data_IF_991581030766
#
_entry.id   IF_991581030766
#
_cell.length_a   1.000
_cell.length_b   1.000
_cell.length_c   1.000
_cell.angle_alpha   90.00
_cell.angle_beta   90.00
_cell.angle_gamma   90.00
#
_symmetry.space_group_name_H-M   'P 1'
#
loop_
_entity.id
_entity.type
_entity.pdbx_description
1 polymer ?
#
# COMPACT_ATOMS: atom_id res chain seq x y z
N UNK A 1 -5.86 -9.55 -8.06
CA UNK A 1 -6.47 -9.33 -7.13
C UNK A 1 -7.62 -8.54 -7.40
N UNK A 2 -8.56 -8.43 -7.26
CA UNK A 2 -10.16 -7.73 -8.11
C UNK A 2 -10.03 -6.34 -7.51
N UNK A 3 -9.54 -5.38 -8.35
CA UNK A 3 -9.57 -3.74 -7.85
C UNK A 3 -8.72 -3.79 -6.59
N UNK A 4 -7.25 -2.93 -6.76
CA UNK A 4 -6.11 -2.49 -6.25
C UNK A 4 -6.80 -2.09 -4.86
N UNK A 5 -7.20 -0.87 -5.10
CA UNK A 5 -8.54 0.60 -4.76
C UNK A 5 -9.34 -0.30 -4.83
N UNK A 6 -10.33 0.56 -3.59
CA UNK A 6 -12.37 0.29 -3.36
C UNK A 6 -12.22 1.24 -2.66
N UNK A 7 -13.57 2.13 -2.80
CA UNK A 7 -13.80 3.26 -2.97
C UNK A 7 -15.40 2.74 -1.78
N UNK A 8 -15.31 3.51 -0.72
CA UNK A 8 -16.14 3.08 0.59
C UNK A 8 -16.80 4.97 1.14
N UNK A 9 -18.21 4.63 1.01
CA UNK A 9 -19.01 5.71 1.55
C UNK A 9 -18.68 5.95 3.19
N UNK A 10 -18.14 6.48 3.95
CA UNK A 10 -18.03 6.88 4.98
C UNK A 10 -19.36 6.77 5.99
N UNK A 11 -20.54 6.79 5.73
CA UNK A 11 -21.99 6.73 6.45
C UNK A 11 -22.18 5.36 6.30
N UNK A 12 -21.67 4.17 5.96
CA UNK A 12 -22.10 3.13 5.47
C UNK A 12 -22.67 2.27 7.05
N UNK A 13 -23.66 2.12 7.12
CA UNK A 13 -23.75 1.63 8.60
C UNK A 13 -22.98 0.27 9.07
N UNK A 14 -22.45 -0.17 8.26
CA UNK A 14 -21.47 -1.23 8.20
C UNK A 14 -20.34 -1.93 9.36
N UNK A 15 -20.07 -2.17 9.86
CA UNK A 15 -19.00 -2.54 10.73
C UNK A 15 -17.89 -2.69 10.79
N UNK A 16 -17.47 -2.15 9.64
CA UNK A 16 -16.17 -2.49 8.51
C UNK A 16 -15.13 -1.69 9.33
N UNK A 17 -14.12 -2.31 9.51
CA UNK A 17 -12.66 -1.53 10.42
C UNK A 17 -12.19 -0.46 10.22
N UNK A 18 -12.04 -0.33 8.72
CA UNK A 18 -12.19 1.03 8.18
C UNK A 18 -12.51 2.35 8.35
N UNK A 19 -14.05 1.84 8.49
CA UNK A 19 -15.01 3.27 9.37
C UNK A 19 -14.87 3.32 10.31
N UNK A 20 -14.29 2.34 11.39
CA UNK A 20 -13.94 2.78 12.82
C UNK A 20 -13.25 3.22 13.21
N UNK A 21 -11.53 3.03 12.40
CA UNK A 21 -10.68 3.72 12.74
C UNK A 21 -9.91 4.48 11.70
N UNK A 22 -10.55 4.63 10.40
CA UNK A 22 -10.35 5.72 9.68
C UNK A 22 -10.29 6.69 9.93
N UNK A 23 -12.10 6.99 9.66
CA UNK A 23 -12.74 8.21 9.35
C UNK A 23 -12.43 9.67 10.32
N UNK A 24 -12.55 9.47 11.07
CA UNK A 24 -11.94 10.68 11.87
C UNK A 24 -11.01 11.32 12.12
N UNK A 25 -9.60 9.90 11.41
CA UNK A 25 -8.26 10.21 11.58
C UNK A 25 -8.14 10.84 10.45
N UNK A 26 -8.75 10.51 9.35
CA UNK A 26 -8.49 11.10 7.83
C UNK A 26 -9.00 12.19 7.74
N UNK A 27 -10.18 12.67 8.50
CA UNK A 27 -10.87 14.01 8.57
C UNK A 27 -9.94 15.05 9.78
N UNK A 28 -9.41 14.56 10.83
CA UNK A 28 -8.27 15.13 11.61
C UNK A 28 -7.13 15.89 10.75
N UNK A 29 -6.61 14.80 9.95
CA UNK A 29 -6.04 14.55 9.20
C UNK A 29 -5.31 15.99 8.27
N UNK A 30 -7.07 15.81 7.13
CA UNK A 30 -6.93 16.70 6.49
C UNK A 30 -7.05 17.88 7.02
N UNK A 31 -7.52 18.10 8.07
CA UNK A 31 -7.98 19.54 8.28
C UNK A 31 -6.35 20.19 9.07
N UNK A 32 -5.17 19.46 8.98
CA UNK A 32 -4.23 19.44 9.53
C UNK A 32 -2.79 19.62 8.53
N UNK A 33 -3.36 19.30 7.16
CA UNK A 33 -2.13 19.10 6.43
C UNK A 33 -1.74 20.47 5.03
N UNK A 34 -0.84 20.94 5.06
CA UNK A 34 -0.77 21.76 3.66
C UNK A 34 -2.28 22.13 2.52
N UNK A 35 -2.54 23.17 2.71
CA UNK A 35 -4.05 24.03 2.36
C UNK A 35 -3.68 22.95 0.69
N UNK A 36 -2.90 23.25 -0.18
CA UNK A 36 -2.82 22.29 -1.58
C UNK A 36 -2.73 20.81 -1.08
N UNK A 37 -2.52 20.49 -0.37
CA UNK A 37 -2.79 18.84 -0.32
C UNK A 37 -4.29 18.32 -0.07
N UNK A 38 -5.04 19.19 0.70
CA UNK A 38 -6.43 19.24 1.34
C UNK A 38 -7.52 19.66 0.11
N UNK A 39 -7.21 20.93 -0.61
CA UNK A 39 -7.57 20.75 -1.95
C UNK A 39 -7.60 20.10 -2.87
N UNK A 40 -6.61 19.11 -3.68
CA UNK A 40 -6.41 18.23 -4.42
C UNK A 40 -7.21 16.92 -3.39
N UNK A 41 -7.14 16.74 -2.42
CA UNK A 41 -8.06 15.45 -1.88
C UNK A 41 -9.08 15.67 -2.13
N UNK A 42 -9.54 16.91 -1.87
CA UNK A 42 -11.23 17.24 -2.10
C UNK A 42 -11.79 16.57 -3.55
N UNK A 43 -10.76 17.45 -4.38
CA UNK A 43 -11.26 17.22 -5.47
C UNK A 43 -11.09 15.91 -6.51
N UNK A 44 -10.32 15.39 -5.96
CA UNK A 44 -10.35 14.18 -6.44
C UNK A 44 -11.29 12.43 -5.92
N UNK A 45 -11.62 13.03 -4.39
CA UNK A 45 -12.41 11.96 -3.77
C UNK A 45 -14.09 12.51 -3.13
N UNK A 46 -13.61 13.91 -2.67
CA UNK A 46 -14.59 14.72 -1.70
C UNK A 46 -14.21 14.01 -0.42
N UNK A 47 -15.27 14.41 1.03
CA UNK A 47 -15.08 14.43 2.23
C UNK A 47 -15.76 12.78 2.71
N UNK A 48 -16.87 12.60 2.26
CA UNK A 48 -18.15 11.69 1.80
C UNK A 48 -18.04 10.15 1.79
N UNK A 49 -16.28 9.88 1.18
CA UNK A 49 -15.19 9.04 1.00
C UNK A 49 -14.46 8.32 1.11
N UNK A 50 -14.21 6.77 1.42
CA UNK A 50 -12.75 6.66 1.95
C UNK A 50 -12.31 5.65 1.17
N UNK A 51 -10.83 6.05 0.51
CA UNK A 51 -10.27 4.64 -0.68
C UNK A 51 -9.48 3.71 0.38
N UNK A 52 -9.74 2.50 -0.25
CA UNK A 52 -8.89 1.62 0.84
C UNK A 52 -7.78 0.64 -0.49
N UNK A 53 -6.63 0.37 0.13
CA UNK A 53 -5.82 0.30 -1.15
C UNK A 53 -5.44 -1.37 -0.64
N UNK A 54 -6.27 -2.61 -1.16
CA UNK A 54 -5.84 -4.32 -0.96
C UNK A 54 -4.53 -4.61 -1.33
N UNK A 55 -3.91 -3.94 -2.01
CA UNK A 55 -2.22 -3.85 -2.33
C UNK A 55 -1.14 -3.80 -1.32
N UNK A 56 -0.05 -4.54 -0.94
CA UNK A 56 0.80 -3.93 -0.55
C UNK A 56 2.39 -3.77 -1.09
N UNK A 57 2.05 -3.30 -2.10
CA UNK A 57 2.94 -2.66 -3.09
C UNK A 57 2.71 -1.63 -3.68
N UNK A 58 3.23 -0.29 -3.67
CA UNK A 58 2.81 0.61 -4.30
C UNK A 58 4.28 1.26 -4.86
N UNK A 59 4.08 2.12 -5.96
CA UNK A 59 4.87 3.09 -6.45
C UNK A 59 4.77 4.43 -6.50
N UNK A 60 5.90 5.42 -5.66
CA UNK A 60 5.90 6.74 -5.73
C UNK A 60 6.62 7.03 -7.03
N UNK A 61 5.95 7.76 -8.00
CA UNK A 61 6.94 8.36 -8.62
C UNK A 61 7.69 9.58 -8.28
N UNK A 62 9.03 9.84 -8.69
CA UNK A 62 10.59 10.46 -8.28
C UNK A 62 9.77 12.09 -8.01
N UNK A 63 9.27 12.61 -8.47
CA UNK A 63 8.06 13.20 -8.68
C UNK A 63 7.66 13.85 -7.06
N UNK A 64 7.18 12.89 -7.28
CA UNK A 64 5.67 13.25 -5.65
C UNK A 64 7.02 12.46 -4.20
N UNK A 65 8.10 12.15 -4.68
CA UNK A 65 8.87 11.44 -2.99
C UNK A 65 8.92 12.39 -2.19
N UNK A 66 9.17 13.86 -2.38
CA UNK A 66 9.45 15.06 -1.65
C UNK A 66 7.76 15.08 -0.86
N UNK A 67 7.11 15.35 -2.01
CA UNK A 67 5.58 15.56 -1.00
C UNK A 67 4.83 14.08 -0.23
N UNK A 68 5.58 13.37 -0.79
CA UNK A 68 5.16 11.99 -0.48
C UNK A 68 5.94 11.91 1.47
N UNK A 69 7.17 11.86 1.30
CA UNK A 69 8.27 12.28 2.70
C UNK A 69 6.80 12.94 3.51
N UNK A 70 6.56 14.10 3.09
CA UNK A 70 5.78 15.17 3.94
C UNK A 70 5.10 14.77 4.07
N UNK A 71 3.78 13.90 3.25
CA UNK A 71 3.05 13.71 3.74
C UNK A 71 3.16 12.64 4.88
N UNK A 72 3.99 11.85 4.75
CA UNK A 72 4.25 10.45 6.16
C UNK A 72 4.80 11.15 7.43
N UNK A 73 5.76 12.14 7.16
CA UNK A 73 5.90 12.68 8.32
C UNK A 73 4.65 13.46 9.04
N UNK A 74 3.40 13.60 8.42
CA UNK A 74 2.33 14.23 9.16
C UNK A 74 1.46 13.18 9.77
N UNK A 75 1.80 12.07 9.37
CA UNK A 75 0.49 11.05 9.37
C UNK A 75 1.34 10.36 10.38
N UNK A 76 2.66 9.52 11.08
CA UNK A 76 3.70 9.17 11.86
C UNK A 76 3.11 9.17 12.55
N UNK A 77 2.33 10.11 13.77
CA UNK A 77 2.18 9.77 15.30
C UNK A 77 -0.01 9.40 14.97
N UNK A 78 0.06 9.40 14.12
CA UNK A 78 -1.82 9.10 13.79
C UNK A 78 -1.84 7.33 13.56
N UNK A 79 -2.19 6.79 14.52
CA UNK A 79 -2.16 5.24 13.77
C UNK A 79 -3.25 4.79 13.02
N UNK A 80 -3.22 5.51 11.99
CA UNK A 80 -3.82 5.49 10.28
C UNK A 80 -3.61 4.02 9.79
N UNK A 81 -4.24 2.92 9.68
CA UNK A 81 -3.43 1.36 9.12
C UNK A 81 -3.10 2.37 7.31
N UNK A 82 -2.10 1.22 7.12
CA UNK A 82 -1.29 1.93 5.61
C UNK A 82 -2.25 2.05 4.68
N UNK A 83 -3.47 0.63 4.11
CA UNK A 83 -4.55 0.21 3.38
C UNK A 83 -5.30 1.69 3.47
N UNK A 84 -5.21 2.78 4.08
CA UNK A 84 -6.19 3.70 4.16
C UNK A 84 -4.93 5.20 3.94
N UNK A 85 -3.88 5.08 4.58
CA UNK A 85 -3.11 6.41 4.41
C UNK A 85 -2.53 6.10 3.27
N UNK A 86 -2.00 5.33 2.67
CA UNK A 86 -1.43 5.05 1.42
C UNK A 86 -2.69 5.59 0.39
N UNK A 87 -3.46 5.34 -0.10
CA UNK A 87 -4.32 6.16 -0.92
C UNK A 87 -4.59 7.75 -0.78
N UNK A 88 -4.87 8.02 0.96
CA UNK A 88 -4.59 9.17 0.75
C UNK A 88 -3.56 10.08 0.76
N UNK A 89 -2.19 9.40 0.82
CA UNK A 89 -1.49 10.29 0.41
C UNK A 89 -1.38 10.51 -1.08
N UNK A 90 -1.92 9.71 -1.83
CA UNK A 90 -1.76 9.66 -3.08
C UNK A 90 -2.81 10.56 -3.86
N UNK A 91 -3.90 10.54 -4.13
CA UNK A 91 -4.90 11.06 -3.75
C UNK A 91 -4.78 12.89 -3.31
N UNK A 92 -3.74 13.05 -2.33
CA UNK A 92 -3.71 14.68 -1.90
C UNK A 92 -2.61 14.84 -2.71
N UNK A 93 -1.53 14.10 -3.47
CA UNK A 93 -0.63 14.50 -4.17
C UNK A 93 -1.09 14.54 -5.12
N UNK A 94 -1.75 13.89 -5.79
CA UNK A 94 -2.07 13.83 -7.49
C UNK A 94 -3.23 13.40 -7.76
N UNK A 95 -4.24 13.33 -9.08
CA UNK A 95 -5.31 12.83 -9.48
C UNK A 95 -5.48 10.98 -9.24
N UNK A 96 -6.18 10.61 -9.07
CA UNK A 96 -5.68 9.03 -9.29
C UNK A 96 -6.02 8.17 -10.51
N UNK A 97 -6.47 9.32 -12.18
CA UNK A 97 -6.19 9.25 -12.87
C UNK A 97 -4.22 9.00 -13.23
N UNK A 98 -4.06 9.67 -12.93
CA UNK A 98 -1.88 9.72 -12.39
C UNK A 98 -1.36 8.66 -12.13
N UNK A 99 -2.11 7.73 -10.71
CA UNK A 99 -1.50 6.69 -10.44
C UNK A 99 -2.02 5.47 -11.15
N UNK A 100 -1.23 4.55 -11.79
CA UNK A 100 -1.16 3.95 -12.44
C UNK A 100 -2.47 2.24 -12.09
N UNK A 101 -3.18 2.68 -12.14
CA UNK A 101 -4.24 1.15 -11.40
C UNK A 101 -4.29 0.24 -12.65
N UNK A 102 -3.62 0.68 -13.96
CA UNK A 102 -3.59 -0.91 -14.50
C UNK A 102 -1.80 -1.47 -14.32
N UNK A 103 -0.98 -0.79 -14.06
CA UNK A 103 0.48 -1.03 -13.76
C UNK A 103 0.41 -2.03 -12.50
N UNK A 104 -0.70 -1.57 -11.93
CA UNK A 104 -0.81 -2.58 -10.39
C UNK A 104 -1.74 -3.51 -10.86
N UNK A 105 -2.53 -3.52 -11.88
CA UNK A 105 -3.99 -4.86 -12.28
C UNK A 105 -2.84 -6.13 -12.73
N UNK A 106 -1.94 -5.55 -13.55
CA UNK A 106 -1.01 -6.96 -14.23
C UNK A 106 -0.17 -7.24 -13.45
N UNK A 107 0.12 -6.74 -12.53
CA UNK A 107 0.87 -7.40 -11.67
C UNK A 107 -0.13 -8.76 -10.83
N UNK A 108 0.96 -9.96 -11.28
CA UNK A 108 0.32 -11.13 -10.56
C UNK A 108 0.81 -11.55 -9.21
N UNK A 109 -0.18 -11.07 -8.21
CA UNK A 109 0.26 -11.06 -6.76
C UNK A 109 0.22 -12.77 -6.76
N UNK A 110 1.64 -13.85 -6.43
CA UNK A 110 1.05 -15.61 -6.20
C UNK A 110 0.68 -14.99 -3.74
N UNK A 111 -0.74 -15.17 -3.43
CA UNK A 111 -0.73 -14.68 -2.45
C UNK A 111 -0.04 -16.15 -2.09
N UNK A 112 0.61 -16.31 -0.07
CA UNK A 112 1.10 -17.61 -0.01
C UNK A 112 0.02 -18.24 0.62
N UNK A 113 0.20 -19.78 0.15
CA UNK A 113 -0.65 -20.73 0.61
C UNK A 113 -0.17 -21.45 1.58
N UNK A 114 -0.63 -23.15 2.11
CA UNK A 114 0.31 -23.61 3.30
C UNK A 114 1.28 -24.27 2.51
N UNK A 115 1.98 -23.52 1.75
CA UNK A 115 3.20 -24.35 1.32
C UNK A 115 4.37 -24.54 2.28
N UNK A 116 4.76 -25.79 2.77
CA UNK A 116 6.31 -25.83 3.34
C UNK A 116 7.66 -25.21 2.97
N UNK A 117 7.44 -25.40 1.52
CA UNK A 117 9.06 -25.04 0.69
C UNK A 117 8.49 -23.47 -0.08
N UNK A 118 9.96 -22.53 0.93
CA UNK A 118 9.74 -21.28 -0.05
C UNK A 118 10.11 -21.17 -1.63
N UNK A 119 10.52 -22.11 -1.92
CA UNK A 119 10.49 -21.72 -3.64
C UNK A 119 9.47 -21.56 -4.58
N UNK A 120 8.28 -22.29 -3.91
CA UNK A 120 7.10 -22.75 -4.79
C UNK A 120 6.40 -21.20 -4.27
N UNK A 121 6.47 -20.43 -3.41
CA UNK A 121 6.32 -18.91 -3.60
C UNK A 121 6.78 -18.33 -5.09
N UNK A 122 8.26 -18.24 -5.45
CA UNK A 122 8.54 -17.64 -6.63
C UNK A 122 8.23 -18.20 -7.52
N UNK A 123 7.62 -17.77 -8.45
CA UNK A 123 7.31 -18.11 -9.70
C UNK A 123 8.25 -16.76 -11.24
N UNK A 124 8.48 -17.00 -12.01
CA UNK A 124 8.56 -16.62 -13.18
C UNK A 124 7.95 -15.37 -13.97
N UNK A 125 6.74 -15.63 -13.62
CA UNK A 125 5.41 -14.77 -14.33
C UNK A 125 4.86 -14.30 -13.18
N UNK A 126 5.49 -14.65 -11.51
CA UNK A 126 4.44 -13.85 -10.73
C UNK A 126 5.46 -12.42 -10.54
N UNK A 127 4.60 -11.30 -10.59
CA UNK A 127 5.68 -9.52 -10.81
C UNK A 127 5.84 -9.51 -9.22
N UNK A 128 4.83 -10.57 -8.26
CA UNK A 128 5.16 -9.97 -6.68
C UNK A 128 4.91 -10.70 -6.40
N UNK A 129 5.27 -11.45 -4.81
CA UNK A 129 5.27 -12.44 -4.10
C UNK A 129 5.22 -11.95 -2.69
N UNK A 130 3.84 -12.37 -1.87
CA UNK A 130 4.01 -11.85 -0.67
C UNK A 130 5.07 -13.01 -0.25
N UNK A 131 5.52 -12.19 1.17
CA UNK A 131 6.95 -13.12 1.45
C UNK A 131 5.98 -13.72 2.62
N UNK A 132 6.87 -14.96 3.13
CA UNK A 132 7.28 -16.24 4.03
C UNK A 132 7.11 -14.70 5.65
N UNK A 133 6.33 -15.54 6.34
CA UNK A 133 6.63 -15.00 7.70
C UNK A 133 7.99 -15.27 8.12
N UNK A 134 8.67 -13.80 8.14
CA UNK A 134 10.29 -14.26 8.85
C UNK A 134 9.97 -14.46 10.50
N UNK A 135 10.60 -15.29 11.20
CA UNK A 135 10.34 -15.47 12.27
C UNK A 135 11.38 -15.09 13.37
N UNK A 136 12.55 -15.40 12.48
CA UNK A 136 13.93 -16.08 13.08
C UNK A 136 14.86 -15.98 12.48
N UNK A 137 16.64 -15.60 12.50
CA UNK A 137 17.92 -15.80 11.36
C UNK A 137 17.51 -16.66 10.64
N UNK A 138 17.01 -18.32 10.80
CA UNK A 138 17.32 -18.89 10.05
C UNK A 138 16.28 -19.07 9.13
N UNK A 139 14.81 -18.60 9.37
CA UNK A 139 13.50 -18.20 8.02
C UNK A 139 14.32 -17.05 7.12
N UNK A 140 14.94 -16.09 7.97
CA UNK A 140 15.28 -15.21 7.09
C UNK A 140 16.96 -15.72 6.07
N UNK A 141 17.46 -16.90 6.55
CA UNK A 141 18.65 -16.91 5.49
C UNK A 141 17.74 -18.18 4.33
N UNK A 142 16.63 -18.50 5.08
CA UNK A 142 16.31 -19.53 3.99
C UNK A 142 15.02 -18.59 3.12
N UNK A 143 14.72 -17.53 3.10
CA UNK A 143 13.81 -16.63 2.15
C UNK A 143 15.07 -15.70 1.18
N UNK A 144 16.19 -15.41 1.79
CA UNK A 144 16.87 -14.52 1.25
C UNK A 144 17.66 -15.73 -0.06
N UNK A 145 17.81 -17.20 0.38
CA UNK A 145 18.56 -18.49 -0.35
C UNK A 145 17.27 -18.64 -1.66
N UNK A 146 15.76 -18.39 -1.12
CA UNK A 146 14.54 -18.57 -1.86
C UNK A 146 14.32 -17.42 -3.33
N UNK A 147 14.73 -16.17 -2.72
CA UNK A 147 14.50 -15.11 -3.57
C UNK A 147 15.67 -15.13 -4.47
N UNK A 148 17.23 -16.00 -4.18
CA UNK A 148 17.94 -15.25 -4.98
C UNK A 148 18.13 -16.77 -5.59
N UNK A 149 17.30 -17.65 -5.96
CA UNK A 149 17.28 -18.17 -7.21
C UNK A 149 16.69 -17.68 -8.24
N UNK A 150 15.81 -16.72 -8.15
CA UNK A 150 15.45 -15.70 -9.32
C UNK A 150 16.40 -14.52 -9.55
N UNK A 151 17.06 -14.11 -8.38
CA UNK A 151 17.57 -12.89 -8.70
C UNK A 151 19.44 -12.97 -8.05
N UNK A 152 20.55 -13.40 -9.26
CA UNK A 152 21.53 -14.46 -8.34
C UNK A 152 22.34 -12.61 -7.31
N UNK A 153 21.69 -11.52 -7.18
CA UNK A 153 22.35 -10.57 -7.15
C UNK A 153 22.05 -10.55 -5.61
N UNK A 154 21.23 -10.80 -5.52
CA UNK A 154 20.52 -10.83 -3.79
C UNK A 154 21.22 -11.88 -3.08
N UNK A 155 22.04 -12.41 -3.55
CA UNK A 155 23.11 -13.35 -2.59
C UNK A 155 24.50 -12.41 -2.53
N UNK A 156 24.88 -11.21 -2.60
CA UNK A 156 25.62 -10.70 -3.08
C UNK A 156 25.77 -9.42 -1.56
N UNK A 157 24.28 -9.60 -1.14
CA UNK A 157 23.74 -8.49 0.77
C UNK A 157 23.87 -9.67 1.84
N UNK A 158 24.35 -10.80 1.57
CA UNK A 158 24.49 -11.32 2.72
C UNK A 158 25.65 -11.15 2.70
#
# INVERSE_FOLDING_TARGET
VPKSWITAPTNSKNSAWYIREGVDIVKKLMTSLPVHFQINYKENIGEEKLVICSSDIFYVSQRFVADFVDLVSHVGDLKLHQKIAVPMFFLAMDSSSNFDSQALKSMIYRVGGESSDPKSFYLAQAAAVHPWKVSNDSDFMKLIRAMSSGDPLLLELL
#
